data_IF_300607946030
#
_entry.id   IF_300607946030
#
_cell.length_a   1.000
_cell.length_b   1.000
_cell.length_c   1.000
_cell.angle_alpha   90.00
_cell.angle_beta   90.00
_cell.angle_gamma   90.00
#
_symmetry.space_group_name_H-M   'P 1'
#
loop_
_entity.id
_entity.type
_entity.pdbx_description
1 polymer ?
#
# COMPACT_ATOMS: atom_id res chain seq x y z
N UNK A 1 24.93 7.00 -30.01
CA UNK A 1 25.21 5.99 -29.22
C UNK A 1 25.71 6.63 -27.79
N UNK A 2 26.03 7.72 -27.19
CA UNK A 2 26.47 7.85 -25.43
C UNK A 2 25.02 8.34 -25.13
N UNK A 3 24.06 8.91 -25.86
CA UNK A 3 22.28 8.88 -25.59
C UNK A 3 21.72 8.07 -25.65
N UNK A 4 21.96 7.18 -26.53
CA UNK A 4 21.14 5.66 -26.12
C UNK A 4 21.36 5.15 -25.41
N UNK A 5 22.64 4.74 -24.52
CA UNK A 5 23.17 4.15 -23.53
C UNK A 5 22.31 5.19 -22.67
N UNK A 6 22.20 6.36 -22.22
CA UNK A 6 22.20 7.05 -20.81
C UNK A 6 20.62 7.17 -20.95
N UNK A 7 19.27 6.86 -22.14
CA UNK A 7 17.96 6.83 -22.68
C UNK A 7 17.77 5.83 -22.03
N UNK A 8 18.54 4.69 -22.55
CA UNK A 8 18.06 2.77 -21.61
C UNK A 8 18.21 3.01 -20.57
N UNK A 9 19.64 3.39 -20.01
CA UNK A 9 20.05 3.13 -18.71
C UNK A 9 18.42 4.42 -17.55
N UNK A 10 17.97 4.84 -18.11
CA UNK A 10 17.00 6.38 -17.74
C UNK A 10 15.60 5.23 -17.47
N UNK A 11 15.42 4.48 -18.82
CA UNK A 11 14.23 3.64 -18.64
C UNK A 11 14.29 2.13 -17.88
N UNK A 12 15.43 2.00 -17.59
CA UNK A 12 15.90 0.45 -16.76
C UNK A 12 15.63 1.07 -15.43
N UNK A 13 16.16 2.86 -14.75
CA UNK A 13 15.24 2.99 -13.46
C UNK A 13 14.47 2.69 -13.31
N UNK A 14 14.28 1.12 -12.19
CA UNK A 14 13.13 1.11 -11.30
C UNK A 14 13.14 2.32 -10.82
N UNK A 15 11.60 2.51 -10.93
CA UNK A 15 11.08 3.60 -9.55
C UNK A 15 11.26 2.71 -8.15
N UNK A 16 11.64 3.72 -7.30
CA UNK A 16 11.79 3.05 -5.86
C UNK A 16 10.51 2.69 -5.68
N UNK A 17 10.21 1.63 -4.64
CA UNK A 17 8.92 1.20 -3.95
C UNK A 17 8.05 2.51 -3.34
N UNK A 18 6.84 2.81 -3.56
CA UNK A 18 6.33 3.81 -3.25
C UNK A 18 6.13 3.46 -1.46
N UNK A 19 6.04 4.35 -0.74
CA UNK A 19 6.26 4.54 0.67
C UNK A 19 4.87 4.18 0.85
N UNK A 20 4.36 3.29 1.58
CA UNK A 20 3.35 2.93 2.44
C UNK A 20 2.84 4.35 2.31
N UNK A 21 1.46 4.54 2.18
CA UNK A 21 0.46 5.74 3.08
C UNK A 21 -0.10 5.68 4.43
N UNK A 22 0.44 6.57 5.15
CA UNK A 22 0.19 6.75 6.66
C UNK A 22 -0.52 6.07 7.63
N UNK A 23 -2.07 6.53 6.62
CA UNK A 23 -3.61 6.12 6.32
C UNK A 23 -3.30 4.59 6.96
N UNK A 24 -2.73 4.00 5.70
CA UNK A 24 -2.58 2.67 5.03
C UNK A 24 -1.89 1.76 6.53
N UNK A 25 -1.32 1.93 6.79
CA UNK A 25 0.06 2.23 7.68
C UNK A 25 -0.53 1.66 9.62
N UNK A 26 -0.92 2.79 9.80
CA UNK A 26 -1.96 3.31 11.12
C UNK A 26 -3.28 2.35 10.84
N UNK A 27 -4.15 1.97 10.01
CA UNK A 27 -4.82 0.83 10.04
C UNK A 27 -4.77 -0.37 10.35
N UNK A 28 -3.19 -0.53 9.55
CA UNK A 28 -2.55 -2.11 9.48
C UNK A 28 -1.91 -2.44 11.15
N UNK A 29 -1.70 -1.68 11.84
CA UNK A 29 -1.28 -1.69 12.91
C UNK A 29 -2.43 -2.31 13.84
N UNK A 30 -3.45 -1.46 13.77
CA UNK A 30 -4.75 -1.43 14.78
C UNK A 30 -5.27 -2.87 14.09
N UNK A 31 -5.32 -3.52 12.74
CA UNK A 31 -5.92 -4.55 12.94
C UNK A 31 -4.98 -5.41 13.36
N UNK A 32 -3.78 -5.52 13.45
CA UNK A 32 -2.43 -6.20 13.94
C UNK A 32 -2.79 -6.73 15.26
N UNK A 33 -2.62 -5.42 16.35
CA UNK A 33 -3.28 -5.50 17.55
C UNK A 33 -4.49 -5.87 17.66
N UNK A 34 -5.52 -5.92 17.36
CA UNK A 34 -6.98 -6.57 17.25
C UNK A 34 -6.87 -8.27 17.55
N UNK A 35 -5.88 -8.37 16.32
CA UNK A 35 -5.96 -9.79 16.19
C UNK A 35 -5.03 -10.73 17.32
N UNK A 36 -3.55 -9.39 17.48
CA UNK A 36 -3.38 -10.30 18.94
C UNK A 36 -3.64 -10.38 20.03
N UNK A 37 -4.70 -9.26 20.45
CA UNK A 37 -5.26 -9.39 21.51
C UNK A 37 -6.80 -10.68 21.63
N UNK A 38 -7.65 -10.70 20.26
CA UNK A 38 -8.03 -11.73 20.32
C UNK A 38 -7.91 -13.05 19.68
N UNK A 39 -6.69 -13.70 20.18
CA UNK A 39 -6.03 -14.80 19.42
C UNK A 39 -7.25 -15.90 19.24
N UNK A 40 -8.18 -16.15 19.80
CA UNK A 40 -9.26 -17.02 20.03
C UNK A 40 -10.68 -16.88 19.56
N UNK A 41 -10.64 -15.60 18.91
CA UNK A 41 -11.42 -14.79 18.54
C UNK A 41 -11.53 -13.54 17.56
N UNK A 42 -10.95 -14.03 16.28
CA UNK A 42 -10.13 -13.07 15.21
C UNK A 42 -11.65 -12.51 14.73
N UNK A 43 -12.80 -13.33 14.39
CA UNK A 43 -13.99 -12.63 14.08
C UNK A 43 -14.61 -11.09 14.70
N UNK A 44 -14.09 -11.14 16.18
CA UNK A 44 -14.21 -9.68 16.97
C UNK A 44 -13.48 -8.62 15.93
N UNK A 45 -12.85 -8.76 15.07
CA UNK A 45 -11.80 -7.47 14.86
C UNK A 45 -12.01 -7.27 13.09
N UNK A 46 -13.40 -7.80 12.93
CA UNK A 46 -14.08 -7.10 11.53
C UNK A 46 -14.32 -6.30 11.35
N UNK A 47 -14.45 -4.74 12.13
CA UNK A 47 -14.63 -3.44 11.98
C UNK A 47 -12.95 -2.89 11.39
N UNK A 48 -12.14 -3.55 12.09
CA UNK A 48 -10.78 -3.04 11.70
C UNK A 48 -10.37 -3.87 10.32
N UNK A 49 -10.81 -4.75 9.81
CA UNK A 49 -10.67 -5.64 8.78
C UNK A 49 -11.60 -4.66 7.58
N UNK A 50 -12.73 -4.32 8.08
CA UNK A 50 -13.50 -3.70 7.15
C UNK A 50 -12.95 -2.26 6.95
N UNK A 51 -12.38 -1.54 7.67
CA UNK A 51 -11.41 -0.20 8.07
C UNK A 51 -10.29 -0.03 7.02
N UNK A 52 -9.53 -1.15 7.25
CA UNK A 52 -8.49 -1.15 6.48
C UNK A 52 -8.34 -1.81 4.70
N UNK A 53 -9.38 -2.34 4.69
CA UNK A 53 -9.59 -2.60 2.83
C UNK A 53 -10.16 -1.82 2.43
N UNK A 54 -11.53 -0.80 3.45
CA UNK A 54 -11.50 0.63 3.01
C UNK A 54 -10.01 1.63 2.58
N UNK A 55 -9.31 1.99 3.20
CA UNK A 55 -8.26 2.67 3.15
C UNK A 55 -7.48 2.54 2.18
N UNK A 56 -7.63 0.93 1.93
CA UNK A 56 -6.46 0.14 0.68
C UNK A 56 -7.17 0.86 -0.69
N UNK A 57 -8.42 0.40 -0.37
CA UNK A 57 -9.00 0.60 -2.16
C UNK A 57 -9.43 1.88 -2.02
N UNK A 58 -9.47 2.74 -1.06
CA UNK A 58 -9.26 4.29 -1.69
C UNK A 58 -7.48 4.78 -2.16
N UNK A 59 -6.57 4.64 -1.23
CA UNK A 59 -5.06 4.52 -2.02
C UNK A 59 -4.79 3.61 -3.02
N UNK A 60 -5.19 2.78 -3.08
CA UNK A 60 -5.19 1.64 -4.93
C UNK A 60 -6.09 2.65 -6.14
N UNK A 61 -7.21 3.61 -5.63
CA UNK A 61 -7.87 4.39 -7.09
C UNK A 61 -7.12 5.43 -7.19
N UNK A 62 -6.78 6.02 -5.95
CA UNK A 62 -5.99 7.12 -5.91
C UNK A 62 -4.41 6.55 -7.02
N UNK A 63 -3.50 6.15 -6.67
CA UNK A 63 -2.62 5.55 -7.14
C UNK A 63 -2.83 5.20 -8.72
N UNK A 64 -4.14 4.08 -9.10
CA UNK A 64 -4.23 4.20 -10.57
C UNK A 64 -4.57 5.44 -10.97
N UNK A 65 -5.23 6.48 -10.82
CA UNK A 65 -5.68 7.74 -11.41
C UNK A 65 -4.34 8.21 -11.71
N UNK A 66 -3.48 8.11 -10.24
CA UNK A 66 -1.82 9.30 -10.56
C UNK A 66 -1.13 8.79 -11.73
N UNK A 67 -1.10 6.97 -12.01
CA UNK A 67 -0.24 6.67 -12.96
C UNK A 67 -0.94 6.12 -14.30
N UNK A 68 -1.44 6.81 -14.82
CA UNK A 68 -2.44 6.14 -15.83
C UNK A 68 -1.76 7.00 -17.45
N UNK A 69 -1.05 7.54 -17.37
CA UNK A 69 -0.68 9.12 -17.39
C UNK A 69 0.68 8.77 -18.49
#
# INVERSE_FOLDING_TARGET
>A
MKEDIEDMIAKMKRTPPADIPKDVAERQEALIVCYRNNQTRPLDCWAEVEEFKNVVAHEQRKFVANHQR
#
